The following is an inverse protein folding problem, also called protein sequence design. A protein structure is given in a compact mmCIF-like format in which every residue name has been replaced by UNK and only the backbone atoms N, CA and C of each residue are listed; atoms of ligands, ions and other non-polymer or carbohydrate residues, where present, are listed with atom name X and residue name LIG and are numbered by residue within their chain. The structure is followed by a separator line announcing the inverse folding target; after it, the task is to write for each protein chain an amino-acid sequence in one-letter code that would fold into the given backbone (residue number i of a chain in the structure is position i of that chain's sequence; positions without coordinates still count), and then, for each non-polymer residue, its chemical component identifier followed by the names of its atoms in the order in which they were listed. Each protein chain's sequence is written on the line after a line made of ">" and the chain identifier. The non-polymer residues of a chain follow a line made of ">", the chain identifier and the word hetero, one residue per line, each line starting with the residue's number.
data_IF_487607329368
#
_entry.id   IF_487607329368
#
_cell.length_a   1.000
_cell.length_b   1.000
_cell.length_c   1.000
_cell.angle_alpha   90.00
_cell.angle_beta   90.00
_cell.angle_gamma   90.00
#
_symmetry.space_group_name_H-M   'P 1'
#
loop_
_entity.id
_entity.type
_entity.pdbx_description
1 polymer ?
#
# COMPACT_ATOMS: atom_id res chain seq x y z
N UNK A 1 35.05 -38.34 13.25
CA UNK A 1 34.42 -37.78 11.88
C UNK A 1 35.41 -38.20 11.30
N UNK A 2 35.15 -38.88 9.94
CA UNK A 2 35.83 -39.32 8.71
C UNK A 2 36.34 -38.11 8.15
N UNK A 3 37.45 -38.01 7.97
CA UNK A 3 38.41 -37.01 7.18
C UNK A 3 38.49 -37.73 5.78
N UNK A 4 38.42 -36.95 5.19
CA UNK A 4 38.86 -37.23 3.44
C UNK A 4 39.33 -36.02 3.10
N UNK A 5 39.96 -36.42 1.35
CA UNK A 5 40.85 -35.23 1.08
C UNK A 5 40.01 -34.74 -0.62
N UNK A 6 39.82 -33.57 -0.50
CA UNK A 6 39.12 -32.73 -2.09
C UNK A 6 40.22 -31.81 -2.62
N UNK A 7 40.06 -31.78 -3.78
CA UNK A 7 40.47 -30.60 -4.16
C UNK A 7 40.36 -29.39 -3.75
N UNK A 8 41.70 -28.57 -3.54
CA UNK A 8 41.64 -26.94 -2.73
C UNK A 8 40.49 -26.09 -3.95
N UNK A 9 40.78 -26.09 -4.93
CA UNK A 9 39.56 -25.88 -6.11
C UNK A 9 38.29 -26.18 -5.74
N UNK A 10 37.76 -27.64 -5.25
CA UNK A 10 36.35 -27.70 -5.18
C UNK A 10 35.98 -27.18 -3.99
N UNK A 11 36.27 -26.66 -3.06
CA UNK A 11 36.00 -25.63 -1.98
C UNK A 11 35.27 -24.73 -2.91
N UNK A 12 33.98 -24.56 -2.21
CA UNK A 12 32.77 -23.33 -2.33
C UNK A 12 32.84 -22.21 -1.47
N UNK A 13 33.43 -20.96 -1.35
CA UNK A 13 33.49 -20.01 -0.16
C UNK A 13 31.93 -18.95 -0.50
N UNK A 14 30.79 -19.59 0.17
CA UNK A 14 29.66 -18.34 0.54
C UNK A 14 29.91 -17.77 1.19
N UNK A 15 30.25 -16.25 1.21
CA UNK A 15 30.63 -14.76 1.70
C UNK A 15 28.91 -14.37 1.88
N UNK A 16 28.20 -14.19 1.62
CA UNK A 16 26.94 -14.29 1.72
C UNK A 16 26.55 -15.08 2.89
N UNK A 17 27.17 -16.25 3.33
CA UNK A 17 26.77 -17.15 4.79
C UNK A 17 27.68 -16.98 5.49
N UNK A 18 28.93 -16.57 5.33
CA UNK A 18 30.22 -17.24 6.08
C UNK A 18 29.94 -15.92 7.60
N UNK A 19 30.63 -16.40 9.16
CA UNK A 19 30.00 -15.34 9.92
C UNK A 19 30.83 -14.31 10.12
N UNK A 20 32.02 -14.47 9.82
CA UNK A 20 33.19 -13.69 9.71
C UNK A 20 33.18 -12.58 8.78
N UNK A 21 33.36 -10.88 8.85
CA UNK A 21 33.61 -10.03 8.04
C UNK A 21 35.46 -10.17 7.53
N UNK A 22 35.96 -9.59 8.90
CA UNK A 22 37.00 -9.67 8.73
C UNK A 22 38.21 -10.62 8.80
N UNK A 23 39.37 -11.02 8.42
CA UNK A 23 40.29 -12.08 8.07
C UNK A 23 41.11 -11.58 8.47
N UNK A 24 41.78 -11.96 9.40
CA UNK A 24 43.97 -11.74 9.12
C UNK A 24 44.86 -12.52 8.39
N UNK A 25 45.16 -11.16 7.85
CA UNK A 25 46.26 -11.83 6.60
C UNK A 25 47.36 -12.40 7.08
N UNK A 26 47.81 -12.36 8.52
CA UNK A 26 49.06 -12.85 9.02
C UNK A 26 48.82 -14.17 9.72
N UNK A 27 47.58 -14.66 10.16
CA UNK A 27 47.51 -16.03 10.28
C UNK A 27 46.88 -16.95 8.91
N UNK A 28 46.93 -15.70 8.31
CA UNK A 28 47.09 -17.04 6.50
C UNK A 28 48.58 -17.20 6.12
N UNK A 29 49.28 -16.05 6.45
CA UNK A 29 50.70 -16.51 6.26
C UNK A 29 51.39 -17.71 7.30
N UNK A 30 51.01 -17.49 8.60
CA UNK A 30 51.29 -18.06 9.35
C UNK A 30 50.88 -19.69 9.56
N UNK A 31 49.96 -19.92 8.62
CA UNK A 31 49.53 -20.89 8.58
C UNK A 31 49.92 -21.71 6.76
N UNK A 32 50.22 -20.66 6.25
CA UNK A 32 51.31 -21.44 4.89
C UNK A 32 52.26 -21.80 4.99
N UNK A 33 53.48 -21.75 6.67
CA UNK A 33 54.41 -22.28 6.87
C UNK A 33 54.87 -23.63 6.99
N UNK A 34 53.41 -24.36 7.50
CA UNK A 34 53.08 -25.08 8.03
C UNK A 34 51.97 -25.93 8.08
N UNK A 35 51.71 -26.68 6.88
CA UNK A 35 49.97 -27.22 6.65
C UNK A 35 49.97 -28.26 7.24
N UNK A 36 51.02 -29.33 7.75
CA UNK A 36 50.86 -31.10 7.96
C UNK A 36 49.91 -30.70 8.97
N UNK A 37 50.40 -29.74 10.26
CA UNK A 37 50.02 -30.02 11.26
C UNK A 37 48.17 -29.13 11.90
N UNK A 38 47.90 -28.38 10.53
CA UNK A 38 46.34 -27.98 10.62
C UNK A 38 45.41 -28.88 10.54
N UNK A 39 44.33 -28.29 11.63
CA UNK A 39 43.05 -29.50 11.46
C UNK A 39 42.36 -29.48 10.01
N UNK A 40 41.94 -30.43 9.79
CA UNK A 40 40.85 -30.29 8.59
C UNK A 40 39.70 -29.20 8.47
N UNK A 41 39.32 -28.60 7.22
CA UNK A 41 38.77 -27.82 6.94
C UNK A 41 37.20 -28.47 7.37
N UNK A 42 35.91 -27.61 7.56
CA UNK A 42 34.83 -28.31 7.60
C UNK A 42 33.83 -27.61 6.64
N UNK A 43 33.71 -28.61 6.00
CA UNK A 43 32.56 -28.24 4.33
C UNK A 43 30.64 -29.07 4.81
N UNK A 44 29.78 -28.47 3.90
CA UNK A 44 28.91 -28.94 3.83
C UNK A 44 28.95 -30.36 2.62
N UNK A 45 28.01 -30.77 2.04
CA UNK A 45 27.78 -32.00 1.00
C UNK A 45 28.10 -31.26 -0.16
N UNK A 46 28.07 -30.11 -0.75
CA UNK A 46 28.32 -29.32 -2.10
C UNK A 46 29.50 -28.48 -2.09
N UNK A 47 30.83 -29.06 -0.88
CA UNK A 47 31.93 -28.45 -0.47
C UNK A 47 32.19 -26.95 -0.13
N UNK A 48 30.41 -26.57 0.61
CA UNK A 48 30.89 -24.97 0.91
C UNK A 48 31.49 -24.64 2.64
N UNK A 49 32.42 -24.08 2.05
CA UNK A 49 32.99 -24.24 3.60
C UNK A 49 32.23 -23.47 4.83
N UNK A 50 32.35 -24.16 5.78
CA UNK A 50 31.19 -24.20 7.46
C UNK A 50 32.80 -23.52 7.96
N UNK A 51 33.70 -23.89 8.28
CA UNK A 51 34.81 -23.20 9.09
C UNK A 51 36.61 -23.69 8.54
N UNK A 52 37.16 -22.75 8.53
CA UNK A 52 38.33 -23.00 8.20
C UNK A 52 38.70 -22.22 7.38
N UNK A 53 38.41 -20.68 7.20
CA UNK A 53 38.75 -20.25 5.90
C UNK A 53 40.21 -19.81 6.08
N UNK A 54 40.44 -19.66 6.89
CA UNK A 54 42.45 -19.01 7.33
C UNK A 54 43.10 -19.82 6.56
N UNK A 55 43.18 -21.58 7.09
CA UNK A 55 43.51 -22.80 6.67
C UNK A 55 43.27 -22.97 4.93
N UNK A 56 42.08 -22.80 4.66
CA UNK A 56 42.17 -22.76 3.09
C UNK A 56 42.32 -21.74 1.98
N UNK A 57 42.54 -20.63 2.96
CA UNK A 57 43.65 -19.58 2.49
C UNK A 57 44.69 -19.63 2.09
N UNK A 58 45.26 -20.45 2.85
CA UNK A 58 46.46 -20.89 3.41
C UNK A 58 47.49 -21.70 2.15
N UNK A 59 46.26 -23.18 2.13
CA UNK A 59 46.26 -23.69 1.14
C UNK A 59 46.41 -23.72 -0.17
N UNK A 60 45.14 -22.89 -0.57
CA UNK A 60 45.13 -21.97 -2.07
C UNK A 60 46.42 -21.15 -2.20
N UNK A 61 47.06 -20.55 -1.45
CA UNK A 61 48.28 -19.30 -0.87
C UNK A 61 49.49 -20.22 -1.61
N UNK A 62 49.64 -21.42 -1.48
CA UNK A 62 51.37 -22.11 -1.80
C UNK A 62 50.86 -22.93 -2.75
N UNK A 63 49.60 -23.14 -3.21
CA UNK A 63 49.46 -23.93 -4.78
C UNK A 63 49.05 -25.23 -4.34
N UNK A 64 48.66 -25.57 -3.22
CA UNK A 64 48.40 -27.44 -3.04
C UNK A 64 47.20 -27.64 -3.55
N UNK A 65 47.38 -28.72 -4.50
CA UNK A 65 46.24 -29.32 -5.23
C UNK A 65 45.20 -30.38 -4.04
N UNK A 66 45.96 -30.62 -2.56
CA UNK A 66 44.32 -31.00 -2.22
C UNK A 66 44.18 -30.80 -0.52
N UNK A 67 42.96 -30.43 0.23
CA UNK A 67 43.13 -30.05 1.24
C UNK A 67 42.21 -31.11 2.12
N UNK A 68 42.75 -31.48 3.01
CA UNK A 68 41.90 -32.69 4.10
C UNK A 68 40.26 -32.00 4.93
N UNK A 69 39.45 -32.69 4.54
CA UNK A 69 38.37 -31.81 4.80
C UNK A 69 37.05 -32.98 5.54
N UNK A 70 36.46 -32.20 6.99
CA UNK A 70 35.05 -33.35 7.44
C UNK A 70 33.89 -32.68 6.27
N UNK A 71 33.25 -33.74 5.94
CA UNK A 71 31.82 -32.88 5.39
C UNK A 71 30.86 -33.60 6.39
N UNK A 72 30.08 -31.84 6.37
CA UNK A 72 28.72 -32.37 7.20
C UNK A 72 27.40 -31.72 6.97
N UNK A 73 26.84 -32.75 6.84
CA UNK A 73 25.40 -32.69 6.09
C UNK A 73 24.85 -31.46 6.49
N UNK A 74 23.77 -30.03 5.48
CA UNK A 74 23.30 -29.17 5.86
C UNK A 74 21.97 -29.25 5.02
N UNK A 75 21.00 -28.96 5.61
CA UNK A 75 19.62 -29.27 5.12
C UNK A 75 18.79 -27.60 4.23
N UNK A 76 19.50 -26.79 5.20
CA UNK A 76 19.31 -25.42 4.78
C UNK A 76 20.36 -24.20 4.90
N UNK A 77 20.38 -23.14 4.74
CA UNK A 77 21.00 -22.43 4.78
C UNK A 77 21.34 -21.65 5.76
N UNK A 78 19.92 -21.64 6.74
CA UNK A 78 19.80 -21.01 8.19
C UNK A 78 20.71 -22.20 9.01
N UNK A 79 20.48 -23.79 8.88
CA UNK A 79 21.16 -24.35 9.07
C UNK A 79 22.92 -24.73 8.98
N UNK A 80 23.63 -23.94 8.03
CA UNK A 80 24.65 -23.66 7.36
C UNK A 80 24.92 -22.84 8.23
N UNK A 81 24.49 -21.85 8.43
CA UNK A 81 24.79 -20.54 9.03
C UNK A 81 24.58 -20.75 10.31
N UNK A 82 24.08 -21.45 11.11
CA UNK A 82 24.02 -21.77 12.26
C UNK A 82 25.21 -22.49 12.92
N UNK A 83 25.66 -23.56 12.02
CA UNK A 83 26.88 -24.23 11.91
C UNK A 83 28.41 -23.99 12.18
N UNK A 84 28.00 -22.95 10.84
CA UNK A 84 29.28 -22.19 10.41
C UNK A 84 29.64 -21.11 11.91
N UNK A 85 28.57 -20.29 12.77
CA UNK A 85 28.65 -19.76 13.41
C UNK A 85 29.03 -20.48 14.58
N UNK A 86 28.45 -21.63 14.93
CA UNK A 86 28.66 -22.04 16.49
C UNK A 86 30.09 -22.75 16.35
N UNK A 87 31.00 -22.91 15.07
CA UNK A 87 32.25 -23.37 14.90
C UNK A 87 33.08 -22.44 15.11
N UNK A 88 32.83 -21.19 14.05
CA UNK A 88 33.95 -20.16 14.39
C UNK A 88 33.50 -19.22 15.71
N UNK A 89 32.49 -19.53 16.43
CA UNK A 89 32.17 -19.23 18.21
C UNK A 89 33.40 -19.64 19.25
N UNK A 90 33.42 -20.81 18.78
CA UNK A 90 33.80 -21.90 20.00
C UNK A 90 35.19 -22.27 19.54
N UNK A 91 36.17 -21.98 18.53
CA UNK A 91 37.49 -22.80 18.13
C UNK A 91 38.14 -21.23 17.63
N UNK A 92 39.21 -21.21 17.54
CA UNK A 92 40.01 -20.60 17.02
C UNK A 92 40.25 -19.02 17.12
N UNK A 93 40.53 -17.80 16.27
CA UNK A 93 40.27 -16.96 16.72
C UNK A 93 38.39 -16.28 16.69
N UNK A 94 38.00 -16.19 17.75
CA UNK A 94 37.01 -15.59 18.02
C UNK A 94 36.02 -14.32 17.31
N UNK A 95 35.02 -14.89 16.75
CA UNK A 95 33.97 -13.49 16.33
C UNK A 95 33.74 -12.40 17.17
N UNK A 96 34.03 -11.24 16.27
CA UNK A 96 33.93 -10.16 17.13
C UNK A 96 32.54 -9.76 17.57
N UNK A 97 32.17 -8.29 18.52
CA UNK A 97 30.95 -8.54 18.53
C UNK A 97 30.42 -7.94 17.76
N UNK A 98 30.82 -6.60 16.77
CA UNK A 98 30.29 -6.41 15.22
C UNK A 98 30.00 -7.70 14.57
N UNK A 99 30.82 -9.06 14.39
CA UNK A 99 30.10 -10.54 13.83
C UNK A 99 29.24 -10.91 14.30
N UNK A 100 28.91 -10.75 15.76
CA UNK A 100 28.24 -11.63 16.59
C UNK A 100 26.82 -10.97 16.51
N UNK A 101 27.07 -9.07 16.51
CA UNK A 101 25.53 -8.70 16.50
C UNK A 101 25.21 -8.90 14.97
N UNK A 102 25.88 -8.71 13.55
CA UNK A 102 25.26 -9.16 12.11
C UNK A 102 24.29 -10.40 12.00
N UNK A 103 25.24 -11.67 12.63
CA UNK A 103 24.75 -12.99 12.77
C UNK A 103 23.50 -12.87 13.35
N UNK A 104 23.36 -12.63 14.72
CA UNK A 104 21.92 -12.28 15.21
C UNK A 104 21.04 -12.12 14.74
N UNK A 105 21.62 -10.57 13.95
CA UNK A 105 20.20 -9.95 13.27
C UNK A 105 20.11 -10.75 12.03
N UNK A 106 20.73 -11.80 11.43
CA UNK A 106 20.53 -12.31 10.50
C UNK A 106 19.83 -13.27 10.65
N UNK A 107 20.03 -14.29 11.37
CA UNK A 107 19.43 -15.47 12.05
C UNK A 107 17.90 -14.77 12.52
N UNK A 108 17.81 -13.86 13.24
CA UNK A 108 16.97 -13.15 13.42
C UNK A 108 15.64 -12.79 12.48
N UNK A 109 16.15 -12.88 11.24
CA UNK A 109 15.66 -12.19 10.27
C UNK A 109 15.08 -13.52 9.30
N UNK A 110 15.83 -14.35 10.12
CA UNK A 110 15.69 -15.42 8.49
C UNK A 110 13.79 -16.10 9.13
N UNK A 111 13.58 -15.65 9.74
CA UNK A 111 12.56 -16.79 10.19
C UNK A 111 12.13 -18.15 10.02
N UNK A 112 13.09 -18.59 10.27
CA UNK A 112 13.51 -20.02 10.13
C UNK A 112 12.94 -21.00 11.58
N UNK A 113 12.43 -20.20 12.05
CA UNK A 113 12.39 -20.63 13.95
C UNK A 113 13.69 -20.63 15.19
N UNK A 114 14.30 -19.74 14.24
CA UNK A 114 15.65 -19.05 15.10
C UNK A 114 15.51 -17.76 15.77
N UNK A 115 14.39 -17.55 15.80
CA UNK A 115 13.74 -16.38 16.48
C UNK A 115 13.49 -16.44 18.15
N UNK A 116 14.29 -17.54 18.51
CA UNK A 116 14.38 -17.99 20.15
C UNK A 116 15.65 -17.25 20.32
N UNK A 117 15.67 -16.64 20.88
CA UNK A 117 16.55 -15.36 21.68
C UNK A 117 18.06 -16.25 22.60
N UNK A 118 16.89 -16.91 23.01
CA UNK A 118 17.66 -18.56 24.14
C UNK A 118 19.10 -19.19 23.19
N UNK A 119 18.64 -19.37 21.95
CA UNK A 119 18.72 -20.56 21.16
C UNK A 119 20.44 -19.68 20.27
N UNK A 120 19.97 -18.02 19.83
CA UNK A 120 21.02 -17.32 19.45
C UNK A 120 22.24 -16.89 20.68
N UNK A 121 21.96 -16.95 21.93
CA UNK A 121 22.72 -16.46 22.83
C UNK A 121 23.47 -17.86 23.22
N UNK A 122 22.97 -19.07 23.11
CA UNK A 122 23.95 -20.46 22.95
C UNK A 122 24.45 -20.59 21.77
N UNK A 123 24.60 -20.40 20.15
CA UNK A 123 25.30 -20.18 19.54
C UNK A 123 26.09 -19.49 19.28
N UNK A 124 25.72 -17.96 19.59
CA UNK A 124 26.72 -16.78 19.54
C UNK A 124 27.53 -17.03 20.93
N UNK A 125 28.03 -17.71 21.66
CA UNK A 125 28.14 -17.68 23.22
C UNK A 125 28.04 -15.96 23.72
N UNK A 126 26.99 -15.99 24.03
CA UNK A 126 26.81 -14.34 24.70
C UNK A 126 25.79 -14.27 25.52
N UNK A 127 25.12 -13.62 26.51
CA UNK A 127 24.42 -13.43 27.35
C UNK A 127 22.75 -13.26 26.21
N UNK A 128 21.71 -13.83 27.00
CA UNK A 128 20.50 -13.45 26.47
C UNK A 128 20.24 -11.49 26.22
N UNK A 129 20.67 -11.00 27.10
CA UNK A 129 20.74 -9.87 28.00
C UNK A 129 21.60 -8.78 26.30
N UNK A 130 22.80 -9.75 26.15
CA UNK A 130 22.89 -9.04 24.79
C UNK A 130 22.65 -9.02 23.26
N UNK A 131 21.88 -10.03 23.58
CA UNK A 131 20.93 -10.70 22.20
C UNK A 131 19.97 -9.79 22.22
N UNK A 132 19.46 -8.91 23.28
CA UNK A 132 18.53 -8.15 23.09
C UNK A 132 19.18 -6.92 22.78
N UNK A 133 19.96 -6.82 23.12
CA UNK A 133 20.81 -5.23 22.77
C UNK A 133 21.13 -5.35 21.24
N UNK A 134 21.26 -6.21 20.70
CA UNK A 134 22.19 -6.45 19.20
C UNK A 134 20.24 -6.60 18.50
N UNK A 135 19.79 -7.04 18.83
CA UNK A 135 18.37 -7.13 18.44
C UNK A 135 17.47 -5.69 18.34
N UNK A 136 17.54 -5.17 19.87
CA UNK A 136 16.47 -3.90 19.73
C UNK A 136 16.07 -3.04 18.96
N UNK A 137 17.17 -2.57 17.75
CA UNK A 137 17.17 -1.74 16.58
C UNK A 137 16.03 -2.24 15.50
N UNK A 138 16.46 -3.96 15.50
CA UNK A 138 15.82 -4.60 14.23
C UNK A 138 14.29 -4.79 14.53
N UNK A 139 14.05 -5.03 16.20
CA UNK A 139 12.77 -5.26 16.61
C UNK A 139 12.29 -3.65 17.02
N UNK A 140 12.78 -2.42 17.31
CA UNK A 140 12.14 -1.77 17.32
C UNK A 140 11.58 -1.51 15.55
N UNK A 141 12.53 -1.49 14.43
CA UNK A 141 11.56 -0.99 13.54
C UNK A 141 10.78 -2.28 12.71
N UNK A 142 10.79 -2.83 13.30
CA UNK A 142 9.68 -4.22 13.15
C UNK A 142 8.60 -3.63 13.47
N UNK A 143 8.52 -2.90 14.83
CA UNK A 143 7.06 -2.92 15.32
C UNK A 143 6.82 -1.62 14.43
N UNK A 144 7.42 -0.69 14.22
CA UNK A 144 7.38 0.33 13.57
C UNK A 144 6.37 0.27 12.03
N UNK A 145 6.90 -0.47 11.24
CA UNK A 145 6.62 -1.04 10.07
C UNK A 145 5.33 -1.55 10.42
N UNK A 146 5.20 -2.93 11.32
CA UNK A 146 3.74 -3.20 11.42
C UNK A 146 2.96 -2.43 11.67
N UNK A 147 3.17 -1.39 13.30
CA UNK A 147 1.92 -0.35 13.43
C UNK A 147 1.93 0.85 12.40
N UNK A 148 2.67 1.49 11.56
CA UNK A 148 2.34 1.62 10.27
C UNK A 148 1.43 0.65 9.29
N UNK A 149 1.89 -0.43 8.84
CA UNK A 149 0.82 -1.05 8.54
C UNK A 149 -0.44 -1.12 8.84
N UNK A 150 -0.79 -1.85 10.27
CA UNK A 150 -1.60 -1.92 11.05
C UNK A 150 -2.52 0.07 10.84
N UNK A 151 -2.22 1.08 10.63
CA UNK A 151 -2.65 2.12 10.53
C UNK A 151 -3.15 2.45 9.41
N UNK A 152 -2.03 1.98 8.01
CA UNK A 152 -2.34 2.27 6.53
C UNK A 152 -3.95 1.36 6.31
N UNK A 153 -3.84 0.39 6.76
CA UNK A 153 -5.40 -0.62 6.37
C UNK A 153 -6.35 -0.29 7.32
N UNK A 154 -5.90 0.33 8.23
CA UNK A 154 -7.61 0.97 8.99
C UNK A 154 -8.08 2.00 8.17
N UNK A 155 -6.69 2.59 7.55
CA UNK A 155 -7.69 3.96 6.73
C UNK A 155 -7.91 3.83 5.53
N UNK A 156 -7.53 2.45 4.92
CA UNK A 156 -7.93 1.75 3.38
C UNK A 156 -8.97 0.96 3.57
N UNK A 157 -9.68 0.99 5.08
CA UNK A 157 -11.61 1.32 5.32
C UNK A 157 -11.69 -1.10 5.96
N UNK A 158 -10.45 -1.35 5.96
CA UNK A 158 -9.96 -2.78 6.98
C UNK A 158 -10.62 -2.57 7.74
N UNK A 159 -11.64 -4.04 8.59
CA UNK A 159 -11.80 -4.27 10.07
C UNK A 159 -10.74 -4.73 10.62
N UNK A 160 -10.76 -4.65 12.34
CA UNK A 160 -9.93 -4.66 12.91
C UNK A 160 -9.25 -6.25 12.62
N UNK A 161 -10.26 -7.34 12.23
CA UNK A 161 -10.17 -8.72 12.34
C UNK A 161 -9.36 -9.10 11.15
N UNK A 162 -9.72 -8.48 9.79
CA UNK A 162 -8.58 -8.41 8.45
C UNK A 162 -7.48 -7.73 8.87
N UNK A 163 -7.40 -6.48 9.42
CA UNK A 163 -5.85 -5.94 10.09
C UNK A 163 -5.10 -7.30 11.03
N UNK A 164 -5.32 -7.75 12.07
CA UNK A 164 -4.98 -8.90 12.72
C UNK A 164 -4.84 -10.33 11.87
N UNK A 165 -5.33 -10.65 11.17
CA UNK A 165 -4.80 -12.13 10.13
C UNK A 165 -3.65 -11.19 8.83
N UNK A 166 -4.03 -10.16 8.31
CA UNK A 166 -2.79 -9.90 7.45
C UNK A 166 -1.43 -9.29 8.07
N UNK A 167 -1.48 -9.19 9.62
CA UNK A 167 -0.08 -8.40 10.26
C UNK A 167 0.01 -9.73 11.44
N UNK A 168 -0.33 -10.50 11.61
CA UNK A 168 -0.28 -11.99 12.46
C UNK A 168 -0.28 -11.33 13.54
N UNK A 169 -1.63 -11.02 14.00
CA UNK A 169 -1.48 -10.79 15.40
C UNK A 169 -2.35 -10.67 15.83
N UNK A 170 -3.03 -10.71 17.17
CA UNK A 170 -4.41 -10.84 17.76
C UNK A 170 -5.66 -9.51 17.72
N UNK A 171 -6.74 -9.18 17.60
CA UNK A 171 -7.43 -8.24 17.79
C UNK A 171 -7.44 -7.09 18.63
N UNK A 172 -7.09 -7.71 19.54
CA UNK A 172 -6.73 -6.90 20.89
C UNK A 172 -5.69 -5.98 20.87
N UNK A 173 -4.52 -6.47 20.10
CA UNK A 173 -3.40 -5.75 19.84
C UNK A 173 -3.57 -4.88 18.64
N UNK A 174 -3.96 -5.06 18.09
CA UNK A 174 -4.92 -4.39 16.79
C UNK A 174 -5.61 -2.57 17.27
N UNK A 175 -6.34 -3.30 17.95
CA UNK A 175 -7.29 -2.16 18.97
C UNK A 175 -6.41 -1.04 19.47
N UNK A 176 -5.22 -1.60 20.57
CA UNK A 176 -4.88 -0.83 21.03
C UNK A 176 -3.93 0.02 20.19
N UNK A 177 -3.55 -0.41 19.06
CA UNK A 177 -2.66 -0.06 18.22
C UNK A 177 -3.80 1.34 17.62
N UNK A 178 -4.16 0.75 17.15
CA UNK A 178 -5.53 2.22 17.03
C UNK A 178 -6.26 3.38 17.45
N UNK A 179 -5.92 2.83 19.10
CA UNK A 179 -6.20 3.84 20.06
C UNK A 179 -4.89 4.86 20.20
N UNK A 180 -3.81 3.85 20.05
CA UNK A 180 -2.58 5.31 20.02
C UNK A 180 -2.54 5.83 18.64
N UNK A 181 -3.03 5.62 17.32
CA UNK A 181 -2.39 6.15 16.36
C UNK A 181 -4.11 6.97 16.01
N UNK A 182 -4.85 6.51 16.44
CA UNK A 182 -5.83 7.52 15.86
C UNK A 182 -6.60 8.98 16.90
N UNK A 183 -5.60 8.82 18.56
CA UNK A 183 -5.47 10.02 19.25
C UNK A 183 -4.47 11.17 18.39
N UNK A 184 -4.88 12.16 17.64
CA UNK A 184 -4.71 13.51 16.68
C UNK A 184 -3.54 14.07 18.24
N UNK A 185 -3.57 14.03 19.51
CA UNK A 185 -3.25 14.79 20.67
C UNK A 185 -1.57 14.11 20.38
N UNK A 186 -1.73 12.90 20.73
CA UNK A 186 -0.25 12.33 20.13
C UNK A 186 0.32 12.02 18.75
N UNK A 187 -0.39 12.06 18.24
CA UNK A 187 0.37 12.20 16.64
C UNK A 187 1.36 12.89 16.20
N UNK A 188 1.84 13.08 15.06
CA UNK A 188 2.77 14.72 14.61
C UNK A 188 1.94 15.29 14.51
N UNK A 189 2.67 16.64 14.79
CA UNK A 189 2.17 17.90 14.17
C UNK A 189 1.45 17.99 13.17
N UNK A 190 2.09 17.77 12.00
CA UNK A 190 1.66 17.86 10.50
C UNK A 190 0.79 17.12 10.25
N UNK A 191 0.47 15.85 10.97
CA UNK A 191 -0.67 15.00 11.29
C UNK A 191 -1.90 15.67 11.18
N UNK A 192 -1.85 16.21 12.56
CA UNK A 192 -2.98 16.74 13.26
C UNK A 192 -3.33 18.02 12.26
N UNK A 193 -2.49 18.81 11.22
CA UNK A 193 -2.86 19.88 10.58
C UNK A 193 -3.29 19.41 9.79
N UNK A 194 -3.30 18.07 8.93
CA UNK A 194 -3.55 17.46 7.85
C UNK A 194 -5.31 17.01 7.98
N UNK A 195 -5.05 16.41 9.13
CA UNK A 195 -6.67 15.72 10.00
C UNK A 195 -7.60 16.89 9.72
N UNK A 196 -7.50 18.21 10.71
CA UNK A 196 -8.04 19.31 10.97
C UNK A 196 -7.97 20.23 9.76
N UNK A 197 -7.37 20.51 8.78
CA UNK A 197 -7.69 21.18 7.86
C UNK A 197 -6.73 22.44 8.13
N UNK A 198 -5.83 22.76 9.05
CA UNK A 198 -5.31 24.01 9.93
C UNK A 198 -4.11 23.95 8.91
N UNK A 199 -4.04 25.47 8.78
CA UNK A 199 -2.43 26.41 7.95
C UNK A 199 -2.14 25.70 6.45
N UNK A 200 -2.83 24.30 6.06
CA UNK A 200 -2.51 24.14 4.71
C UNK A 200 -3.58 23.46 3.90
N UNK A 201 -4.37 24.43 4.18
CA UNK A 201 -5.69 24.39 3.73
C UNK A 201 -6.47 26.07 3.48
N UNK A 202 -7.28 26.15 2.09
CA UNK A 202 -8.36 26.92 2.08
C UNK A 202 -9.57 26.78 1.60
N UNK A 203 -10.36 26.81 2.74
CA UNK A 203 -11.78 26.69 2.91
C UNK A 203 -12.56 26.80 1.64
N UNK A 204 -13.48 26.34 1.17
CA UNK A 204 -14.79 26.81 -0.34
C UNK A 204 -15.40 27.67 0.35
N UNK A 205 -15.38 28.49 0.25
CA UNK A 205 -16.72 30.00 0.67
C UNK A 205 -17.65 30.03 -0.02
N UNK A 206 -17.63 29.38 -1.53
CA UNK A 206 -18.49 29.24 -2.58
C UNK A 206 -18.79 28.16 -3.27
N UNK A 207 -20.49 28.11 -4.21
CA UNK A 207 -20.46 26.73 -4.39
C UNK A 207 -20.29 26.99 -5.96
N UNK A 208 -19.31 27.51 -6.31
CA UNK A 208 -18.67 27.49 -7.52
C UNK A 208 -16.84 27.22 -7.58
N UNK A 209 -16.41 26.06 -7.96
CA UNK A 209 -15.15 25.43 -7.14
C UNK A 209 -14.21 25.76 -8.38
N UNK A 210 -13.66 26.56 -8.52
CA UNK A 210 -11.93 26.61 -9.76
C UNK A 210 -10.90 26.24 -9.27
N UNK A 211 -10.35 25.22 -10.56
CA UNK A 211 -9.17 24.32 -9.93
C UNK A 211 -7.99 25.01 -10.76
N UNK A 212 -7.37 25.16 -10.29
CA UNK A 212 -5.96 25.72 -11.00
C UNK A 212 -5.51 24.29 -11.52
N UNK A 213 -4.42 24.26 -12.62
CA UNK A 213 -3.98 23.24 -13.41
C UNK A 213 -3.46 22.60 -12.45
N UNK A 214 -3.37 21.30 -11.62
CA UNK A 214 -2.74 20.16 -11.13
C UNK A 214 -1.32 20.09 -12.02
N UNK A 215 0.01 20.19 -11.26
CA UNK A 215 1.05 19.64 -12.02
C UNK A 215 1.45 18.24 -11.65
N UNK A 216 0.26 17.48 -11.24
CA UNK A 216 0.90 16.05 -11.41
C UNK A 216 0.53 15.11 -12.59
N UNK A 217 1.73 14.76 -12.98
CA UNK A 217 1.90 13.74 -14.29
C UNK A 217 1.39 12.54 -14.32
N UNK A 218 0.61 12.27 -13.56
CA UNK A 218 0.24 10.78 -13.64
C UNK A 218 -1.42 11.24 -14.86
N UNK A 219 -1.32 11.04 -15.96
CA UNK A 219 -2.40 10.70 -16.83
C UNK A 219 -3.05 9.62 -16.51
N UNK A 220 -4.05 9.58 -15.91
CA UNK A 220 -4.95 8.40 -16.19
C UNK A 220 -6.65 8.96 -16.70
N UNK A 221 -6.86 8.51 -17.82
CA UNK A 221 -7.99 9.11 -18.10
C UNK A 221 -9.48 9.23 -17.07
N UNK A 222 -9.94 10.15 -16.95
CA UNK A 222 -11.31 10.53 -16.15
C UNK A 222 -10.88 10.72 -14.79
N UNK A 223 -9.47 11.26 -14.27
CA UNK A 223 -8.84 11.29 -12.68
C UNK A 223 -9.65 12.67 -12.48
N UNK A 224 -10.40 12.63 -11.78
CA UNK A 224 -10.84 13.41 -10.82
C UNK A 224 -10.14 14.59 -9.80
N UNK A 225 -10.21 16.20 -10.23
CA UNK A 225 -9.06 16.55 -9.31
C UNK A 225 -9.41 16.38 -7.76
N UNK A 226 -8.63 16.00 -7.21
CA UNK A 226 -8.82 15.96 -6.12
C UNK A 226 -8.72 17.18 -4.69
N UNK A 227 -8.62 18.19 -5.31
CA UNK A 227 -9.36 19.45 -4.48
C UNK A 227 -10.76 19.08 -4.77
N UNK A 228 -11.36 18.34 -5.24
CA UNK A 228 -13.03 18.05 -5.11
C UNK A 228 -13.58 17.20 -3.83
N UNK A 229 -12.94 15.95 -3.88
CA UNK A 229 -12.59 15.42 -2.86
C UNK A 229 -12.31 15.49 -1.29
N UNK A 230 -11.34 16.90 -1.74
CA UNK A 230 -10.86 17.43 -0.21
C UNK A 230 -11.28 18.25 0.39
N UNK A 231 -12.45 18.99 -0.44
CA UNK A 231 -13.06 20.38 0.19
C UNK A 231 -14.71 19.20 0.38
N UNK A 232 -14.85 18.28 -0.18
CA UNK A 232 -16.06 17.46 1.03
C UNK A 232 -15.37 17.07 1.81
N UNK A 233 -14.65 16.45 1.68
CA UNK A 233 -13.93 15.62 3.18
C UNK A 233 -13.95 17.11 4.44
N UNK A 234 -13.51 18.41 4.18
CA UNK A 234 -13.38 19.71 4.95
C UNK A 234 -15.01 19.38 5.34
N UNK A 235 -15.80 19.65 4.58
CA UNK A 235 -17.25 20.43 4.52
C UNK A 235 -18.16 19.21 5.43
N UNK A 236 -17.69 17.63 5.33
CA UNK A 236 -18.59 16.92 5.90
C UNK A 236 -18.13 15.66 6.42
N UNK A 237 -16.85 15.71 6.83
CA UNK A 237 -16.32 14.32 7.49
C UNK A 237 -15.33 15.40 8.50
N UNK A 238 -15.58 13.76 9.51
CA UNK A 238 -14.01 14.22 10.67
C UNK A 238 -13.28 13.38 10.54
N UNK A 239 -11.98 13.61 11.39
CA UNK A 239 -11.07 12.52 11.24
C UNK A 239 -11.21 11.05 11.81
N UNK A 240 -11.55 9.80 10.53
CA UNK A 240 -11.30 8.63 10.61
C UNK A 240 -12.94 8.49 10.40
N UNK A 241 -13.91 9.34 9.93
CA UNK A 241 -15.19 8.54 9.16
C UNK A 241 -14.38 7.92 7.98
N UNK A 242 -15.57 7.18 7.45
CA UNK A 242 -15.76 6.30 6.54
C UNK A 242 -16.16 7.36 5.56
N UNK A 243 -15.15 7.32 4.29
CA UNK A 243 -15.96 7.62 2.92
C UNK A 243 -15.87 6.24 1.63
N UNK A 244 -16.81 6.26 1.14
CA UNK A 244 -16.86 5.52 0.34
C UNK A 244 -16.93 6.52 -1.14
N UNK A 245 -16.20 5.48 -1.97
CA UNK A 245 -15.78 5.73 -3.56
C UNK A 245 -16.14 4.44 -4.70
N UNK A 246 -17.71 4.02 -4.87
CA UNK A 246 -17.29 3.01 -6.26
C UNK A 246 -17.07 3.38 -7.42
N UNK A 247 -16.77 5.01 -7.53
CA UNK A 247 -15.89 4.56 -9.20
C UNK A 247 -14.49 5.08 -9.04
N UNK A 248 -13.90 4.13 -8.01
CA UNK A 248 -11.84 4.50 -7.33
C UNK A 248 -11.46 5.25 -8.75
N UNK A 249 -11.75 4.03 -9.88
CA UNK A 249 -10.73 4.94 -11.06
C UNK A 249 -9.26 4.97 -10.54
N UNK A 250 -8.60 6.21 -10.90
CA UNK A 250 -7.09 6.07 -10.34
C UNK A 250 -6.89 5.90 -8.92
N UNK A 251 -7.58 6.07 -8.06
CA UNK A 251 -7.49 6.14 -6.66
C UNK A 251 -7.05 7.73 -6.22
N UNK A 252 -7.27 8.50 -6.92
CA UNK A 252 -7.37 9.92 -5.96
C UNK A 252 -8.26 10.20 -4.79
N UNK A 253 -9.06 9.65 -4.38
CA UNK A 253 -10.14 9.27 -3.22
C UNK A 253 -9.06 8.95 -2.33
N UNK A 254 -8.80 8.00 -2.84
CA UNK A 254 -7.62 7.11 -1.65
C UNK A 254 -6.45 8.04 -1.08
N UNK A 255 -5.99 8.85 -1.95
CA UNK A 255 -4.49 9.47 -1.45
C UNK A 255 -5.10 10.66 -1.06
N UNK A 256 -6.42 11.16 -1.17
CA UNK A 256 -6.43 12.74 -0.39
C UNK A 256 -7.29 11.79 0.93
N UNK A 257 -8.10 10.85 0.76
CA UNK A 257 -8.65 10.39 2.09
C UNK A 257 -7.30 10.10 3.26
N UNK A 258 -6.00 9.43 2.72
CA UNK A 258 -5.23 9.41 3.48
C UNK A 258 -4.43 10.60 3.84
N UNK A 259 -4.08 11.54 3.27
CA UNK A 259 -3.81 12.34 3.47
C UNK A 259 -4.42 13.62 4.95
N UNK A 260 -5.64 13.34 4.78
CA UNK A 260 -6.55 14.05 5.61
C UNK A 260 -6.79 13.16 6.69
N UNK A 261 -6.40 11.74 7.29
CA UNK A 261 -6.85 10.94 8.16
C UNK A 261 -8.36 10.25 8.17
N UNK A 262 -8.80 10.26 6.98
CA UNK A 262 -10.15 9.58 6.67
C UNK A 262 -10.01 8.12 6.08
N UNK A 263 -10.84 7.11 6.74
CA UNK A 263 -10.90 6.10 6.31
C UNK A 263 -11.64 5.99 5.42
N UNK A 264 -10.93 5.34 4.01
CA UNK A 264 -12.19 5.46 2.82
C UNK A 264 -12.25 3.47 2.63
N UNK A 265 -13.34 3.45 2.01
CA UNK A 265 -13.80 2.33 1.14
C UNK A 265 -14.11 2.21 -0.50
N UNK A 266 -12.55 2.29 -1.29
CA UNK A 266 -13.02 2.54 -2.73
C UNK A 266 -13.35 1.06 -3.39
N UNK A 267 -13.69 1.34 -4.56
CA UNK A 267 -14.08 0.09 -5.34
C UNK A 267 -14.11 0.55 -7.10
N UNK A 268 -13.58 -0.25 -7.81
CA UNK A 268 -13.94 -0.25 -9.36
C UNK A 268 -14.43 -1.43 -9.99
N UNK A 269 -15.58 -1.25 -10.74
CA UNK A 269 -15.26 -2.47 -11.75
C UNK A 269 -14.53 -2.99 -12.33
N UNK A 270 -13.28 -2.16 -12.75
CA UNK A 270 -12.39 -2.52 -13.08
C UNK A 270 -11.32 -1.59 -12.55
N UNK A 271 -10.32 -2.32 -11.30
CA UNK A 271 -9.27 -2.02 -10.55
C UNK A 271 -8.17 -1.93 -11.38
N UNK A 272 -7.25 -0.82 -11.51
CA UNK A 272 -6.16 -0.37 -12.23
C UNK A 272 -4.91 -1.27 -11.36
N UNK A 273 -4.46 -2.25 -11.97
CA UNK A 273 -3.52 -2.99 -11.93
C UNK A 273 -1.93 -2.64 -10.98
N UNK A 274 -1.83 -1.58 -10.87
CA UNK A 274 -1.10 -0.96 -9.94
C UNK A 274 -1.79 -0.54 -8.56
N UNK A 275 -3.14 -0.65 -8.49
CA UNK A 275 -3.60 -0.23 -7.24
C UNK A 275 -4.84 -1.12 -6.91
N UNK A 276 -4.94 -3.02 -7.52
CA UNK A 276 -5.41 -3.53 -7.03
C UNK A 276 -5.21 -3.88 -5.40
N UNK A 277 -4.27 -3.66 -4.69
CA UNK A 277 -4.59 -4.00 -3.48
C UNK A 277 -4.88 -2.63 -2.53
N UNK A 278 -5.50 -1.80 -3.50
CA UNK A 278 -6.35 -1.18 -2.48
C UNK A 278 -7.74 -0.26 -3.00
N UNK A 279 -8.37 -0.42 -4.33
CA UNK A 279 -9.08 -0.53 -4.93
C UNK A 279 -9.95 -1.85 -4.93
N UNK A 280 -10.82 -2.20 -4.31
CA UNK A 280 -12.00 -3.44 -4.37
C UNK A 280 -12.28 -3.25 -5.61
N UNK A 281 -12.47 -4.55 -6.25
CA UNK A 281 -13.28 -4.96 -7.26
C UNK A 281 -14.88 -5.42 -6.67
N UNK A 282 -15.71 -4.23 -7.66
CA UNK A 282 -17.27 -4.16 -7.30
C UNK A 282 -17.54 -3.62 -8.42
N UNK A 283 -18.87 -3.67 -8.71
CA UNK A 283 -19.70 -3.47 -10.01
C UNK A 283 -20.82 -3.04 -9.07
N UNK A 284 -21.21 -1.70 -9.48
CA UNK A 284 -22.70 -1.18 -9.09
C UNK A 284 -23.84 -1.65 -9.37
N UNK A 285 -23.61 -2.36 -10.50
CA UNK A 285 -24.83 -3.01 -11.03
C UNK A 285 -25.57 -4.13 -10.16
N UNK A 286 -24.57 -4.84 -9.48
CA UNK A 286 -24.59 -5.56 -8.60
C UNK A 286 -25.18 -5.41 -7.02
N UNK A 287 -24.96 -4.13 -6.62
CA UNK A 287 -25.78 -3.22 -5.96
C UNK A 287 -25.02 -1.76 -4.97
N UNK A 288 -24.78 -1.67 -3.87
CA UNK A 288 -24.45 -1.02 -3.01
C UNK A 288 -23.09 -1.73 -2.54
N UNK A 289 -21.86 -1.21 -2.69
CA UNK A 289 -20.40 -1.63 -1.98
C UNK A 289 -20.90 -2.44 -0.56
N UNK A 290 -19.84 -3.59 -0.52
CA UNK A 290 -21.07 -4.69 0.81
C UNK A 290 -20.15 -4.55 2.01
N UNK A 291 -20.27 -2.75 2.47
CA UNK A 291 -19.65 -2.36 3.80
C UNK A 291 -20.17 -3.10 5.01
N UNK A 292 -21.54 -3.89 5.18
CA UNK A 292 -22.65 -4.38 5.99
C UNK A 292 -23.02 -3.16 6.95
N UNK A 293 -22.44 -3.71 7.92
CA UNK A 293 -23.23 -2.75 9.24
C UNK A 293 -22.46 -1.67 9.26
N UNK A 294 -21.16 -1.79 8.58
CA UNK A 294 -20.58 -0.60 8.50
C UNK A 294 -20.47 1.03 7.96
N UNK A 295 -21.63 0.36 7.59
CA UNK A 295 -22.64 1.89 6.35
C UNK A 295 -22.95 2.98 7.93
N UNK A 296 -23.25 2.68 9.13
CA UNK A 296 -24.02 3.21 9.76
C UNK A 296 -22.55 4.39 10.71
N UNK A 297 -21.04 4.08 9.88
CA UNK A 297 -20.17 4.98 10.01
C UNK A 297 -19.64 5.92 8.81
N UNK A 298 -20.31 5.70 7.44
CA UNK A 298 -20.48 6.64 6.49
C UNK A 298 -20.40 8.35 6.20
N UNK A 299 -19.90 8.88 6.39
CA UNK A 299 -19.74 10.19 6.81
C UNK A 299 -20.08 10.79 5.10
N UNK A 300 -19.35 10.46 4.29
CA UNK A 300 -19.65 10.96 2.30
C UNK A 300 -19.48 9.65 1.65
N UNK A 301 -20.27 9.63 1.00
CA UNK A 301 -20.41 8.97 -0.12
C UNK A 301 -20.15 9.33 -1.52
N UNK A 302 -18.67 9.61 -2.52
CA UNK A 302 -18.38 9.93 -3.32
C UNK A 302 -19.07 9.27 -4.40
N UNK A 303 -19.60 9.78 -5.71
CA UNK A 303 -19.92 9.16 -7.08
C UNK A 303 -19.70 10.17 -7.93
N UNK A 304 -18.88 9.65 -8.50
CA UNK A 304 -17.80 9.78 -10.16
C UNK A 304 -18.35 9.24 -11.00
N UNK A 305 -19.34 8.55 -11.59
CA UNK A 305 -19.50 7.69 -12.55
C UNK A 305 -18.59 8.34 -14.03
N UNK A 306 -18.46 7.13 -14.90
CA UNK A 306 -17.75 7.83 -16.21
C UNK A 306 -19.12 8.23 -17.04
N UNK A 307 -18.67 9.40 -17.77
CA UNK A 307 -20.19 10.36 -17.98
C UNK A 307 -20.70 9.66 -19.57
N UNK A 308 -21.74 9.39 -19.24
CA UNK A 308 -22.92 9.13 -20.40
C UNK A 308 -22.08 9.64 -21.70
N UNK A 309 -21.92 9.20 -22.57
CA UNK A 309 -21.99 8.84 -24.11
C UNK A 309 -20.03 9.76 -24.32
N UNK A 310 -19.82 10.38 -23.26
CA UNK A 310 -18.51 11.43 -23.32
C UNK A 310 -17.27 10.33 -22.64
N UNK A 311 -17.25 9.52 -21.90
CA UNK A 311 -16.52 8.65 -21.64
C UNK A 311 -16.71 7.16 -22.85
N UNK A 312 -17.65 6.87 -23.78
CA UNK A 312 -18.32 5.67 -24.17
C UNK A 312 -16.73 5.45 -24.98
N UNK A 313 -16.90 3.90 -25.07
CA UNK A 313 -15.21 3.13 -25.44
C UNK A 313 -13.68 3.42 -24.49
N UNK A 314 -13.90 4.68 -24.16
CA UNK A 314 -12.66 4.80 -23.02
C UNK A 314 -12.28 3.44 -21.87
N UNK A 315 -13.54 3.82 -21.18
CA UNK A 315 -12.81 2.08 -20.03
C UNK A 315 -12.87 1.18 -20.79
N UNK A 316 -13.91 0.63 -21.61
CA UNK A 316 -14.67 -0.89 -22.24
C UNK A 316 -15.55 -0.08 -23.30
N UNK A 317 -15.59 -1.51 -23.92
CA UNK A 317 -16.61 -1.23 -25.02
C UNK A 317 -17.83 -2.09 -24.74
N UNK A 318 -17.73 -2.61 -23.19
CA UNK A 318 -18.91 -3.48 -22.80
C UNK A 318 -20.27 -2.64 -22.67
N UNK A 319 -21.07 -3.25 -22.78
CA UNK A 319 -22.77 -2.90 -22.79
C UNK A 319 -22.93 -2.47 -21.29
N UNK A 320 -22.82 -2.92 -20.74
CA UNK A 320 -23.14 -2.87 -18.76
C UNK A 320 -22.17 -1.80 -18.44
N UNK A 321 -21.02 -0.86 -19.28
CA UNK A 321 -20.62 0.04 -18.84
C UNK A 321 -21.61 1.13 -18.80
N UNK A 322 -21.78 1.99 -18.03
CA UNK A 322 -22.53 3.33 -17.40
C UNK A 322 -22.76 4.57 -18.47
N UNK A 323 -21.16 4.71 -19.34
CA UNK A 323 -21.49 5.66 -20.18
C UNK A 323 -21.72 4.74 -21.30
N UNK A 324 -21.82 3.41 -21.88
CA UNK A 324 -22.45 3.11 -23.04
C UNK A 324 -23.87 2.78 -23.19
N UNK A 325 -24.45 2.79 -21.65
CA UNK A 325 -25.40 2.24 -21.89
C UNK A 325 -26.65 3.35 -22.40
N UNK A 326 -28.01 2.64 -22.78
CA UNK A 326 -28.83 3.80 -22.77
C UNK A 326 -29.15 4.86 -21.80
N UNK A 327 -29.62 6.20 -22.25
CA UNK A 327 -29.68 7.06 -21.23
C UNK A 327 -31.04 6.92 -20.32
N UNK A 328 -31.68 5.95 -20.57
CA UNK A 328 -32.87 5.33 -19.72
C UNK A 328 -32.11 4.62 -18.21
N UNK A 329 -31.38 3.50 -18.76
CA UNK A 329 -30.42 2.67 -18.12
C UNK A 329 -29.33 3.79 -16.95
N UNK A 330 -28.86 4.37 -17.72
CA UNK A 330 -27.75 5.46 -17.00
C UNK A 330 -28.43 6.01 -15.83
N UNK A 331 -29.48 6.88 -16.08
CA UNK A 331 -30.30 7.07 -14.89
C UNK A 331 -30.93 6.10 -13.94
N UNK A 332 -31.45 4.93 -14.19
CA UNK A 332 -31.83 4.21 -13.69
C UNK A 332 -31.00 3.56 -12.60
N UNK A 333 -29.92 2.77 -12.88
CA UNK A 333 -28.71 2.70 -12.60
C UNK A 333 -28.33 3.57 -10.89
N UNK A 334 -27.67 4.90 -11.62
CA UNK A 334 -27.73 5.85 -10.76
C UNK A 334 -28.44 6.27 -9.37
N UNK A 335 -30.16 6.45 -10.31
CA UNK A 335 -30.98 6.73 -9.00
C UNK A 335 -31.12 5.60 -8.18
N UNK A 336 -31.39 4.56 -8.22
CA UNK A 336 -30.90 3.29 -7.86
C UNK A 336 -29.81 2.87 -6.81
N UNK A 337 -28.84 3.19 -7.08
CA UNK A 337 -27.37 3.51 -6.41
C UNK A 337 -27.74 4.47 -5.12
N UNK A 338 -28.10 5.90 -5.63
CA UNK A 338 -28.44 7.19 -4.68
C UNK A 338 -29.06 6.65 -3.74
N UNK A 339 -30.42 5.73 -3.96
CA UNK A 339 -31.54 5.78 -3.36
C UNK A 339 -31.15 4.03 -2.38
N UNK A 340 -30.49 3.41 -3.13
CA UNK A 340 -30.25 2.11 -2.05
C UNK A 340 -28.94 2.49 -1.06
N UNK A 341 -27.67 3.61 -1.44
CA UNK A 341 -26.83 3.86 -0.75
C UNK A 341 -27.57 5.03 0.32
N UNK A 342 -28.74 5.53 0.13
CA UNK A 342 -29.26 6.36 1.38
C UNK A 342 -30.18 5.43 2.10
N UNK A 343 -30.80 4.39 2.15
CA UNK A 343 -31.14 3.44 2.77
C UNK A 343 -30.37 2.50 3.93
N UNK A 344 -28.88 2.90 3.32
CA UNK A 344 -27.93 2.00 4.74
C UNK A 344 -26.88 3.18 5.13
N UNK A 345 -26.85 4.41 4.67
CA UNK A 345 -25.95 5.87 5.52
C UNK A 345 -27.05 6.23 5.77
N UNK A 346 -26.92 6.30 7.25
CA UNK A 346 -27.48 7.21 8.40
C UNK A 346 -27.19 8.17 8.42
N UNK A 347 -26.10 8.90 7.55
CA UNK A 347 -26.12 9.96 8.52
C UNK A 347 -24.58 10.59 7.17
N UNK A 348 -24.35 12.24 7.36
CA UNK A 348 -23.42 12.51 6.34
C UNK A 348 -23.93 12.74 5.18
N UNK A 349 -23.33 12.92 3.98
CA UNK A 349 -23.66 13.35 2.04
C UNK A 349 -23.30 11.98 1.44
N UNK A 350 -24.07 12.07 0.54
CA UNK A 350 -24.13 11.35 -1.08
C UNK A 350 -23.89 12.56 -1.93
N UNK A 351 -22.34 12.87 -2.80
CA UNK A 351 -22.10 13.73 -2.99
C UNK A 351 -21.93 13.43 -4.86
N UNK A 352 -22.81 13.66 -5.66
CA UNK A 352 -22.61 12.96 -7.08
C UNK A 352 -22.26 13.68 -8.03
N UNK A 353 -20.94 13.56 -8.57
CA UNK A 353 -19.81 14.30 -9.67
C UNK A 353 -20.85 14.21 -11.52
N UNK A 354 -21.33 15.39 -11.82
CA UNK A 354 -21.91 14.73 -13.12
C UNK A 354 -22.06 15.96 -14.34
N UNK A 355 -21.33 15.66 -15.47
CA UNK A 355 -21.88 16.95 -16.57
C UNK A 355 -22.71 17.11 -17.36
N UNK A 356 -23.14 17.70 -17.90
CA UNK A 356 -24.39 17.67 -18.81
C UNK A 356 -23.44 17.44 -20.50
N UNK A 357 -24.05 16.72 -21.18
CA UNK A 357 -24.08 16.33 -22.14
C UNK A 357 -24.49 16.92 -23.50
N UNK A 358 -23.40 17.22 -24.66
CA UNK A 358 -23.92 17.94 -25.65
C UNK A 358 -23.45 17.38 -27.12
N UNK A 359 -22.22 17.61 -27.10
CA UNK A 359 -21.46 17.21 -28.00
C UNK A 359 -21.39 15.69 -29.17
N UNK A 360 -21.22 15.05 -28.52
CA UNK A 360 -21.40 13.31 -28.33
C UNK A 360 -22.69 12.89 -28.68
N UNK A 361 -23.45 13.34 -28.47
CA UNK A 361 -25.03 12.75 -28.21
C UNK A 361 -25.17 12.71 -30.38
N UNK A 362 -26.10 11.64 -30.75
CA UNK A 362 -25.71 11.79 -32.43
C UNK A 362 -27.31 12.53 -32.71
N UNK A 363 -27.57 13.51 -31.52
CA UNK A 363 -28.94 14.43 -32.15
C UNK A 363 -28.09 15.83 -31.81
N UNK A 364 -26.65 15.91 -30.83
CA UNK A 364 -26.23 17.31 -30.67
C UNK A 364 -26.74 17.70 -30.02
N UNK A 365 -28.17 16.95 -29.37
CA UNK A 365 -28.52 18.07 -28.49
C UNK A 365 -28.27 17.97 -27.17
N UNK A 366 -28.47 19.11 -26.13
CA UNK A 366 -28.04 19.47 -24.74
C UNK A 366 -28.60 18.28 -23.97
N UNK A 367 -28.16 17.72 -22.52
CA UNK A 367 -28.74 16.82 -22.34
C UNK A 367 -28.61 16.98 -20.71
N UNK A 368 -29.46 17.87 -19.40
CA UNK A 368 -29.48 18.20 -18.53
C UNK A 368 -29.47 16.92 -17.48
N UNK A 369 -28.21 16.44 -17.43
CA UNK A 369 -28.18 15.00 -16.62
C UNK A 369 -28.09 15.71 -15.32
N UNK A 370 -28.04 16.51 -14.63
CA UNK A 370 -28.06 17.02 -12.94
C UNK A 370 -29.22 17.43 -13.16
N UNK A 371 -30.06 18.14 -13.61
CA UNK A 371 -31.64 18.36 -12.88
C UNK A 371 -32.39 16.83 -13.50
N UNK A 372 -32.15 16.04 -14.35
CA UNK A 372 -32.81 15.09 -14.71
C UNK A 372 -32.44 13.76 -13.68
N UNK A 373 -31.41 14.04 -13.28
CA UNK A 373 -30.83 12.78 -11.90
C UNK A 373 -31.45 13.57 -10.66
N UNK A 374 -31.61 14.98 -10.38
CA UNK A 374 -32.43 15.69 -8.70
C UNK A 374 -33.47 14.76 -9.12
N UNK A 375 -34.48 15.01 -10.20
CA UNK A 375 -35.98 14.84 -9.97
C UNK A 375 -35.84 13.60 -9.75
N UNK A 376 -35.01 13.00 -10.31
CA UNK A 376 -35.53 10.81 -10.49
C UNK A 376 -35.11 10.86 -9.16
N UNK A 377 -33.75 11.18 -8.31
CA UNK A 377 -33.68 10.46 -6.95
C UNK A 377 -34.96 11.18 -5.90
N UNK A 378 -35.27 12.43 -6.38
CA UNK A 378 -36.48 12.99 -5.13
C UNK A 378 -37.85 12.24 -5.71
N UNK A 379 -37.95 11.82 -7.01
CA UNK A 379 -39.40 10.69 -6.84
C UNK A 379 -39.05 9.66 -6.77
N UNK A 380 -37.83 9.04 -6.35
CA UNK A 380 -37.44 7.91 -5.93
C UNK A 380 -38.03 6.89 -4.78
N UNK A 381 -38.40 8.33 -4.18
CA UNK A 381 -38.42 7.50 -2.65
C UNK A 381 -37.01 7.80 -1.49
N UNK A 382 -35.90 7.97 -2.21
CA UNK A 382 -34.83 7.91 -1.37
C UNK A 382 -34.78 9.01 -0.09
N UNK A 383 -34.29 8.20 1.22
CA UNK A 383 -34.29 8.90 2.17
C UNK A 383 -32.94 10.47 1.85
N UNK A 384 -32.85 11.10 1.56
CA UNK A 384 -32.24 12.21 1.13
C UNK A 384 -32.96 13.50 0.76
N UNK A 385 -32.13 15.00 0.93
CA UNK A 385 -32.41 15.84 0.85
C UNK A 385 -31.56 16.81 0.36
N UNK A 386 -31.60 17.27 -0.96
CA UNK A 386 -31.28 18.41 -1.60
C UNK A 386 -30.25 19.10 -1.00
N UNK A 387 -28.89 19.23 -0.37
CA UNK A 387 -28.41 20.19 0.55
C UNK A 387 -27.75 21.28 -0.56
N UNK A 388 -26.97 21.16 -1.53
CA UNK A 388 -26.05 22.21 -2.01
C UNK A 388 -26.19 21.62 -3.97
N UNK A 389 -25.78 22.29 -4.56
CA UNK A 389 -25.73 21.99 -5.97
C UNK A 389 -23.96 23.15 -6.05
N UNK A 390 -23.36 22.37 -6.46
CA UNK A 390 -21.79 23.29 -6.96
C UNK A 390 -21.53 23.32 -8.05
N UNK A 391 -21.04 24.02 -8.60
CA UNK A 391 -20.21 24.11 -10.06
C UNK A 391 -18.72 23.93 -10.09
N UNK A 392 -18.04 22.88 -10.81
CA UNK A 392 -17.02 22.87 -10.63
C UNK A 392 -16.95 22.82 -12.34
N UNK A 393 -16.04 23.94 -12.82
CA UNK A 393 -15.77 24.50 -13.93
C UNK A 393 -14.31 23.47 -14.14
N UNK A 394 -14.59 23.00 -16.01
CA UNK A 394 -12.79 22.54 -15.88
C UNK A 394 -12.30 23.49 -16.89
N UNK A 395 -11.05 23.71 -16.91
CA UNK A 395 -10.19 24.39 -17.72
C UNK A 395 -10.34 24.72 -19.09
N UNK A 396 -10.54 26.15 -19.36
CA UNK A 396 -10.60 26.17 -20.87
C UNK A 396 -10.53 25.25 -21.80
N UNK A 397 -8.70 24.78 -21.50
CA UNK A 397 -8.19 24.06 -22.82
C UNK A 397 -8.87 22.77 -23.28
N UNK A 398 -9.73 22.00 -22.65
CA UNK A 398 -10.39 21.13 -22.98
C UNK A 398 -10.95 20.83 -24.26
N UNK A 399 -11.52 22.17 -25.06
CA UNK A 399 -11.62 21.88 -26.45
C UNK A 399 -10.95 22.34 -27.56
N UNK A 400 -11.16 20.78 -28.47
CA UNK A 400 -10.09 21.24 -29.62
C UNK A 400 -10.64 22.19 -30.23
N UNK A 401 -9.43 22.78 -31.28
CA UNK A 401 -10.20 24.41 -32.17
C UNK A 401 -11.05 24.02 -33.10
N UNK A 402 -11.44 22.86 -33.31
CA UNK A 402 -12.35 21.73 -34.19
C UNK A 402 -13.70 22.25 -33.43
N UNK A 403 -13.63 21.98 -32.44
CA UNK A 403 -14.99 21.80 -31.57
C UNK A 403 -15.37 23.85 -31.16
N UNK A 404 -14.22 24.48 -30.94
CA UNK A 404 -14.56 25.84 -30.51
C UNK A 404 -15.19 26.84 -32.04
N UNK A 405 -14.33 25.88 -33.22
CA UNK A 405 -14.66 26.95 -34.72
C UNK A 405 -16.33 26.36 -34.93
N UNK A 406 -16.78 24.72 -34.40
CA UNK A 406 -18.01 24.41 -34.81
C UNK A 406 -19.22 25.28 -33.61
N UNK A 407 -18.40 25.82 -32.45
CA UNK A 407 -19.48 26.32 -31.60
C UNK A 407 -20.07 27.66 -32.08
N UNK A 408 -18.79 28.64 -32.82
CA UNK A 408 -18.68 29.73 -33.26
C UNK A 408 -19.88 29.95 -34.29
N UNK A 409 -20.18 29.02 -35.31
CA UNK A 409 -20.09 28.65 -36.67
C UNK A 409 -21.45 28.78 -36.22
N UNK A 410 -21.93 27.99 -35.06
CA UNK A 410 -23.81 27.17 -35.26
C UNK A 410 -24.14 28.00 -34.07
N UNK A 411 -23.29 29.13 -33.58
CA UNK A 411 -24.14 29.76 -32.08
C UNK A 411 -23.85 28.77 -31.05
N UNK A 412 -23.54 28.02 -30.70
CA UNK A 412 -23.91 27.38 -29.26
C UNK A 412 -23.20 27.52 -28.56
N UNK A 413 -23.33 27.15 -27.21
CA UNK A 413 -22.37 27.18 -25.99
C UNK A 413 -21.69 25.88 -26.15
N UNK A 414 -20.37 25.45 -25.52
CA UNK A 414 -19.71 24.72 -24.90
C UNK A 414 -20.18 24.06 -24.14
N UNK A 415 -20.17 23.21 -23.65
CA UNK A 415 -20.22 22.93 -21.77
C UNK A 415 -19.12 22.44 -21.33
N UNK A 416 -18.99 23.37 -20.45
CA UNK A 416 -17.47 23.93 -19.40
C UNK A 416 -17.46 23.04 -17.95
N UNK A 417 -19.18 22.79 -17.44
CA UNK A 417 -19.09 22.74 -16.27
C UNK A 417 -19.51 21.29 -15.85
N UNK A 418 -18.65 20.90 -14.26
CA UNK A 418 -19.45 19.40 -14.03
C UNK A 418 -20.36 19.84 -12.64
N UNK A 419 -20.87 19.31 -12.46
CA UNK A 419 -21.78 20.27 -11.33
C UNK A 419 -21.58 18.92 -10.18
N UNK A 420 -21.79 19.47 -9.51
CA UNK A 420 -21.47 18.06 -8.20
C UNK A 420 -23.04 18.47 -7.20
N UNK A 421 -24.12 17.36 -6.76
CA UNK A 421 -25.21 17.51 -6.54
C UNK A 421 -24.95 16.63 -5.01
N UNK A 422 -25.28 17.54 -4.33
CA UNK A 422 -24.94 17.12 -2.90
C UNK A 422 -26.39 16.78 -1.90
N UNK A 423 -26.47 15.56 -1.50
CA UNK A 423 -28.23 15.35 -0.57
C UNK A 423 -27.53 15.20 0.67
N UNK A 424 -27.77 15.38 1.73
CA UNK A 424 -27.63 15.11 2.82
C UNK A 424 -28.50 13.89 3.19
N UNK A 425 -27.84 12.84 3.86
CA UNK A 425 -28.59 11.51 4.91
C UNK A 425 -29.12 11.73 6.01
N UNK A 426 -30.47 11.18 6.03
CA UNK A 426 -31.14 11.47 6.95
C UNK A 426 -32.09 11.66 7.65
N UNK A 427 -32.71 11.39 8.65
CA UNK A 427 -34.06 11.97 9.36
C UNK A 427 -35.21 10.88 8.75
#
# INVERSE_FOLDING_TARGET
>A
MDTTTISVSDVVFREDLYPRIEHDPRLVQKYSEDLDVLPPIEVNQHYELIDGWHRWTAYRKIGAETIPVIITQTKSDVEFLSLAIERNAKHGQQLTNTDKRKMAIRLFNSGAGVSDKAYLAKILSVSQKTIDRYLKETEDRIKVDRDAKIFSMYLSGHTQQEIADAVGVDKATVNRRLEECCNLDKCPKSNKIAALFEDDFKAPLYNVWRFSKSSNNVAHFGESEQTIVENLLYLYTEPFDIVVDPFGGGGSTIDVCRKRMRRCWVSDRKPIASREHEIRKHDILDGVPPLNKRWSEVSLTYLDPPYWRQAAGQYSSDAEDLANQSLEEFYANLTRLVSQVSQRQSKGVIALLIQPTQWRADDRKFTDHVFDLAKRVEASGARVELETRISCPYNSEQYTPQMVNWAKENKKLLVLTRELLVWRCGE
#
